data_IF_131746218604
#
_entry.id   IF_131746218604
#
_cell.length_a   1.000
_cell.length_b   1.000
_cell.length_c   1.000
_cell.angle_alpha   90.00
_cell.angle_beta   90.00
_cell.angle_gamma   90.00
#
_symmetry.space_group_name_H-M   'P 1'
#
loop_
_entity.id
_entity.type
_entity.pdbx_description
1 polymer ?
#
# COMPACT_ATOMS: atom_id res chain seq x y z
N UNK A 1 1.53 36.44 25.75
CA UNK A 1 1.20 36.93 24.11
C UNK A 1 0.14 35.89 23.15
N UNK A 2 -0.76 36.03 23.80
CA UNK A 2 -1.59 35.65 22.71
C UNK A 2 -1.74 36.27 20.97
N UNK A 3 -1.88 35.45 20.14
CA UNK A 3 -2.20 36.17 18.93
C UNK A 3 -3.61 35.67 18.07
N UNK A 4 -4.44 36.29 18.32
CA UNK A 4 -6.13 36.00 17.37
C UNK A 4 -5.37 36.38 16.33
N UNK A 5 -5.84 35.28 15.23
CA UNK A 5 -5.19 35.39 14.14
C UNK A 5 -7.04 35.01 13.07
N UNK A 6 -7.74 36.17 13.00
CA UNK A 6 -8.82 35.85 12.35
C UNK A 6 -8.75 35.29 10.71
N UNK A 7 -9.54 33.88 10.89
CA UNK A 7 -9.30 33.52 9.39
C UNK A 7 -9.52 34.75 8.19
N UNK A 8 -9.17 34.86 6.96
CA UNK A 8 -10.20 35.61 5.96
C UNK A 8 -10.90 34.67 5.70
N UNK A 9 -12.43 35.34 5.98
CA UNK A 9 -13.79 34.96 5.34
C UNK A 9 -13.83 35.20 3.72
N UNK A 10 -13.58 34.25 2.97
CA UNK A 10 -13.76 34.36 1.50
C UNK A 10 -14.64 35.62 0.95
N UNK A 11 -13.96 36.36 0.21
CA UNK A 11 -14.98 37.74 -0.91
C UNK A 11 -16.28 37.29 -0.69
N UNK A 12 -17.56 37.37 -0.98
CA UNK A 12 -18.58 36.93 -0.94
C UNK A 12 -18.32 37.25 -2.72
N UNK A 13 -17.78 38.19 -3.30
CA UNK A 13 -17.68 38.15 -5.03
C UNK A 13 -16.87 36.98 -5.31
N UNK A 14 -16.05 36.13 -5.00
CA UNK A 14 -15.51 34.89 -5.49
C UNK A 14 -16.59 33.65 -5.31
N UNK A 15 -17.89 33.59 -4.51
CA UNK A 15 -18.68 32.66 -4.44
C UNK A 15 -19.97 32.83 -5.68
N UNK A 16 -19.95 34.38 -5.69
CA UNK A 16 -20.88 34.94 -7.25
C UNK A 16 -20.65 34.71 -8.03
N UNK A 17 -18.96 34.93 -8.74
CA UNK A 17 -18.47 33.80 -9.92
C UNK A 17 -18.57 32.71 -10.11
N UNK A 18 -18.68 31.94 -9.15
CA UNK A 18 -19.53 30.33 -9.86
C UNK A 18 -21.07 30.74 -9.50
N UNK A 19 -21.75 31.48 -9.52
CA UNK A 19 -23.16 30.95 -9.82
C UNK A 19 -23.96 31.99 -11.15
N UNK A 20 -23.04 33.02 -11.81
CA UNK A 20 -23.70 33.53 -13.23
C UNK A 20 -22.79 32.96 -14.24
N UNK A 21 -23.18 31.93 -14.91
CA UNK A 21 -22.79 32.00 -16.27
C UNK A 21 -23.57 30.66 -16.71
N UNK A 22 -25.12 30.30 -17.17
CA UNK A 22 -25.33 29.40 -17.85
C UNK A 22 -25.24 29.65 -19.01
N UNK A 23 -23.69 29.53 -19.36
CA UNK A 23 -22.83 28.92 -20.89
C UNK A 23 -22.72 28.13 -20.79
N UNK A 24 -22.96 26.47 -21.60
CA UNK A 24 -22.70 25.40 -21.63
C UNK A 24 -21.23 24.89 -20.90
N UNK A 25 -21.39 24.32 -19.58
CA UNK A 25 -19.87 24.07 -18.81
C UNK A 25 -20.03 22.75 -19.32
N UNK A 26 -19.46 22.50 -20.47
CA UNK A 26 -18.65 21.25 -20.90
C UNK A 26 -17.50 20.95 -19.43
N UNK A 27 -17.72 19.40 -19.15
CA UNK A 27 -16.71 19.20 -17.95
C UNK A 27 -15.11 19.13 -18.64
N UNK A 28 -14.28 20.00 -17.91
CA UNK A 28 -13.13 19.41 -18.44
C UNK A 28 -12.27 18.49 -18.64
N UNK A 29 -12.75 17.30 -17.42
CA UNK A 29 -12.61 15.99 -17.80
C UNK A 29 -13.73 15.12 -18.92
N UNK A 30 -13.12 15.13 -19.58
CA UNK A 30 -13.81 14.20 -21.29
C UNK A 30 -14.35 12.85 -20.93
N UNK A 31 -13.40 12.05 -19.79
CA UNK A 31 -13.76 10.86 -19.56
C UNK A 31 -14.63 10.76 -18.03
N UNK A 32 -15.31 11.51 -17.46
CA UNK A 32 -15.89 12.00 -16.11
C UNK A 32 -17.30 11.62 -16.77
N UNK A 33 -17.76 10.55 -16.29
CA UNK A 33 -19.39 10.46 -16.41
C UNK A 33 -20.35 11.43 -15.34
N UNK A 34 -21.50 11.43 -15.79
CA UNK A 34 -22.43 11.82 -14.53
C UNK A 34 -22.54 10.91 -13.57
N UNK A 35 -22.74 9.63 -13.93
CA UNK A 35 -22.86 8.51 -12.74
C UNK A 35 -21.70 8.35 -12.06
N UNK A 36 -20.14 8.67 -12.68
CA UNK A 36 -18.97 8.84 -11.58
C UNK A 36 -19.38 9.63 -10.52
N UNK A 37 -19.14 11.41 -11.06
CA UNK A 37 -20.06 12.02 -10.37
C UNK A 37 -21.05 11.56 -9.20
N UNK A 38 -21.87 11.38 -9.29
CA UNK A 38 -23.10 11.29 -8.49
C UNK A 38 -22.62 10.02 -7.30
N UNK A 39 -21.53 9.07 -7.89
CA UNK A 39 -20.92 7.99 -7.37
C UNK A 39 -20.06 8.40 -5.97
N UNK A 40 -19.52 9.87 -6.13
CA UNK A 40 -18.18 10.43 -5.69
C UNK A 40 -18.90 11.20 -4.68
N UNK A 41 -20.57 11.95 -5.11
CA UNK A 41 -21.47 12.35 -3.70
C UNK A 41 -21.89 11.56 -3.30
N UNK A 42 -22.40 10.15 -3.27
CA UNK A 42 -22.65 9.53 -2.94
C UNK A 42 -21.62 9.14 -1.58
N UNK A 43 -20.49 8.79 -1.81
CA UNK A 43 -19.32 8.50 -1.19
C UNK A 43 -18.87 9.28 -0.14
N UNK A 44 -18.83 10.83 -0.52
CA UNK A 44 -19.01 12.03 0.58
C UNK A 44 -20.00 11.92 1.70
N UNK A 45 -21.37 11.34 1.51
CA UNK A 45 -22.23 11.49 2.27
C UNK A 45 -23.50 12.43 1.67
N UNK A 46 -23.63 12.51 0.14
CA UNK A 46 -24.34 13.21 -0.14
C UNK A 46 -24.22 15.03 -0.51
N UNK A 47 -25.50 15.46 -0.83
CA UNK A 47 -25.04 17.06 -0.96
C UNK A 47 -24.65 17.41 -0.16
N UNK A 48 -24.94 17.45 1.22
CA UNK A 48 -24.32 17.99 2.58
C UNK A 48 -22.60 17.39 2.50
N UNK A 49 -22.04 16.21 2.73
CA UNK A 49 -20.83 16.10 2.38
C UNK A 49 -20.30 16.92 1.24
N UNK A 50 -20.98 17.45 -0.09
CA UNK A 50 -20.05 17.89 -0.83
C UNK A 50 -20.08 19.59 -0.39
N UNK A 51 -21.12 20.15 0.02
CA UNK A 51 -21.10 21.05 0.20
C UNK A 51 -19.83 21.80 1.39
N UNK A 52 -19.79 20.55 2.04
CA UNK A 52 -18.60 20.67 3.42
C UNK A 52 -17.48 20.18 2.61
N UNK A 53 -17.34 19.34 1.52
CA UNK A 53 -15.86 19.29 1.08
C UNK A 53 -15.07 20.37 0.50
N UNK A 54 -16.18 21.25 -0.40
CA UNK A 54 -15.85 22.42 -1.46
C UNK A 54 -16.06 23.98 -0.53
N UNK A 55 -16.21 23.18 0.68
CA UNK A 55 -16.16 24.77 1.74
C UNK A 55 -14.52 24.81 2.74
N UNK A 56 -14.34 23.40 2.78
CA UNK A 56 -12.31 22.78 3.15
C UNK A 56 -12.84 22.42 4.60
N UNK A 57 -14.03 22.34 5.13
CA UNK A 57 -14.62 21.67 6.06
C UNK A 57 -14.04 20.34 6.39
N UNK A 58 -14.06 19.48 5.30
CA UNK A 58 -14.52 18.55 4.92
C UNK A 58 -13.22 17.75 3.98
N UNK A 59 -12.23 16.94 4.10
CA UNK A 59 -10.86 16.85 3.21
C UNK A 59 -10.73 15.31 3.30
N UNK A 60 -10.77 15.15 1.69
CA UNK A 60 -10.28 13.70 1.24
C UNK A 60 -8.77 13.74 1.61
N UNK A 61 -8.20 12.34 2.40
CA UNK A 61 -7.24 11.81 2.49
C UNK A 61 -7.14 10.56 1.86
N UNK A 62 -6.02 9.99 1.43
CA UNK A 62 -5.86 9.30 0.99
C UNK A 62 -5.62 7.85 1.96
N UNK A 63 -6.14 6.65 2.26
CA UNK A 63 -6.34 5.92 3.12
C UNK A 63 -4.74 5.40 3.78
N UNK A 64 -3.95 6.48 4.57
CA UNK A 64 -3.07 5.58 4.89
C UNK A 64 -3.26 4.02 6.12
N UNK A 65 -3.59 3.18 4.68
CA UNK A 65 -2.91 1.64 5.49
C UNK A 65 -2.16 1.38 6.52
N UNK A 66 -1.88 1.54 7.62
CA UNK A 66 -1.02 0.88 8.58
C UNK A 66 -0.46 -0.68 8.52
N UNK A 67 0.77 -1.52 7.69
CA UNK A 67 0.25 -2.32 8.62
C UNK A 67 1.53 -2.23 9.53
N UNK A 68 0.84 -3.77 10.34
CA UNK A 68 1.59 -3.93 11.79
C UNK A 68 3.03 -4.97 11.39
N UNK A 69 4.24 -4.53 11.68
CA UNK A 69 5.50 -5.44 11.66
C UNK A 69 5.32 -6.92 12.38
N UNK A 70 4.93 -7.87 11.55
CA UNK A 70 5.32 -8.99 12.11
C UNK A 70 6.62 -9.58 12.89
N UNK A 71 7.64 -9.47 12.12
CA UNK A 71 8.86 -9.67 12.12
C UNK A 71 10.25 -9.03 11.76
N UNK A 72 11.36 -9.00 12.56
CA UNK A 72 12.43 -8.44 11.66
C UNK A 72 13.12 -9.26 11.63
N UNK A 73 13.76 -9.15 10.40
CA UNK A 73 14.88 -10.44 10.02
C UNK A 73 15.64 -9.46 9.40
N UNK A 74 17.30 -10.17 9.57
CA UNK A 74 18.43 -9.86 8.93
C UNK A 74 18.96 -10.58 7.54
N UNK A 75 18.87 -9.64 6.44
CA UNK A 75 19.25 -10.50 5.69
C UNK A 75 20.90 -10.07 5.26
N UNK A 76 21.60 -10.83 3.88
CA UNK A 76 22.81 -10.20 3.61
C UNK A 76 23.47 -11.19 4.33
N UNK A 77 23.57 -12.11 4.95
CA UNK A 77 24.35 -13.17 5.86
C UNK A 77 25.67 -13.69 5.28
N UNK A 78 25.96 -13.45 3.98
CA UNK A 78 26.88 -14.06 3.26
C UNK A 78 26.47 -15.28 2.93
N UNK A 79 25.51 -15.71 2.97
CA UNK A 79 24.94 -17.49 2.95
C UNK A 79 24.82 -17.16 1.02
N UNK A 80 25.14 -18.18 0.17
CA UNK A 80 24.47 -18.53 -0.47
C UNK A 80 23.76 -19.75 -0.71
N UNK A 81 22.75 -20.71 -1.73
CA UNK A 81 21.88 -21.39 -1.49
C UNK A 81 22.81 -23.06 -1.09
N UNK A 82 23.49 -23.28 -1.37
CA UNK A 82 24.57 -24.37 -0.66
C UNK A 82 24.86 -24.30 0.81
N UNK A 83 25.09 -22.74 1.55
CA UNK A 83 25.41 -22.42 2.56
C UNK A 83 23.86 -22.46 3.72
N UNK A 84 22.97 -22.31 3.02
CA UNK A 84 21.42 -22.00 3.18
C UNK A 84 21.44 -23.61 3.29
N UNK A 85 21.68 -24.56 3.11
CA UNK A 85 21.14 -26.02 2.49
C UNK A 85 21.86 -26.48 4.18
N UNK A 86 23.24 -26.02 3.77
CA UNK A 86 24.28 -27.03 5.04
C UNK A 86 23.56 -26.62 6.46
N UNK A 87 23.78 -25.01 6.49
CA UNK A 87 23.32 -24.74 7.88
C UNK A 87 22.17 -25.02 8.13
N UNK A 88 20.68 -25.11 7.49
CA UNK A 88 19.56 -25.23 7.95
C UNK A 88 19.67 -26.80 8.13
N UNK A 89 20.56 -28.12 7.51
CA UNK A 89 20.73 -29.22 8.01
C UNK A 89 21.35 -29.31 9.26
N UNK A 90 22.81 -28.75 9.49
CA UNK A 90 23.12 -28.64 10.85
C UNK A 90 22.33 -28.62 11.53
N UNK A 91 21.12 -27.57 11.98
CA UNK A 91 20.15 -26.88 12.86
C UNK A 91 19.20 -28.63 13.00
N UNK A 92 19.25 -29.10 12.12
CA UNK A 92 18.42 -30.25 12.13
C UNK A 92 16.84 -30.02 11.85
N UNK A 93 16.77 -29.04 10.55
CA UNK A 93 16.05 -28.93 10.00
C UNK A 93 16.00 -29.73 8.77
N UNK A 94 15.07 -30.56 8.58
CA UNK A 94 14.94 -31.05 6.94
C UNK A 94 14.06 -30.38 6.02
N UNK A 95 15.29 -30.09 4.90
CA UNK A 95 14.43 -29.93 3.33
C UNK A 95 13.81 -30.46 2.75
N UNK A 96 12.71 -30.27 2.27
CA UNK A 96 12.02 -31.33 1.38
C UNK A 96 12.63 -31.22 -0.47
N UNK A 97 12.31 -32.05 -1.05
CA UNK A 97 12.91 -31.73 -2.47
C UNK A 97 12.28 -30.78 -3.00
N UNK A 98 11.43 -30.28 -3.31
CA UNK A 98 10.40 -28.58 -3.90
C UNK A 98 11.64 -28.03 -3.25
N UNK A 99 11.16 -27.78 -1.94
CA UNK A 99 12.24 -26.29 -0.96
C UNK A 99 13.87 -26.31 -1.73
N UNK A 100 14.28 -27.83 -1.85
CA UNK A 100 15.82 -27.81 -2.43
C UNK A 100 15.80 -27.48 -3.71
N UNK A 101 14.70 -27.76 -4.40
CA UNK A 101 15.01 -26.82 -5.87
C UNK A 101 14.42 -25.57 -6.25
N UNK A 102 14.11 -25.25 -5.23
CA UNK A 102 13.35 -23.41 -5.07
C UNK A 102 15.09 -22.84 -4.80
N UNK A 103 16.06 -23.49 -3.83
CA UNK A 103 17.35 -22.65 -3.37
C UNK A 103 17.81 -23.07 -5.10
N UNK A 104 18.13 -23.92 -5.43
CA UNK A 104 18.78 -24.35 -6.90
C UNK A 104 18.67 -23.49 -8.01
N UNK A 105 17.40 -22.63 -7.91
CA UNK A 105 17.15 -22.05 -9.54
C UNK A 105 17.61 -20.37 -9.51
N UNK A 106 18.01 -20.11 -10.41
CA UNK A 106 18.74 -19.30 -11.06
C UNK A 106 18.06 -17.92 -10.11
N UNK A 107 16.57 -17.82 -9.89
CA UNK A 107 15.72 -16.72 -9.50
C UNK A 107 16.39 -17.29 -7.75
N UNK A 108 16.71 -17.62 -7.06
CA UNK A 108 17.10 -17.37 -5.93
C UNK A 108 18.21 -16.76 -6.18
N UNK A 109 18.04 -15.31 -5.18
CA UNK A 109 19.12 -14.63 -4.73
C UNK A 109 19.34 -14.32 -3.59
N UNK A 110 19.76 -14.18 -2.61
CA UNK A 110 20.91 -13.30 -1.38
C UNK A 110 21.44 -12.19 -1.51
N UNK A 111 20.98 -11.33 -0.12
CA UNK A 111 21.71 -10.06 -0.57
C UNK A 111 22.74 -10.39 -0.02
N UNK A 112 24.07 -9.59 -0.78
CA UNK A 112 25.37 -9.27 -0.83
C UNK A 112 25.78 -8.59 0.69
N UNK A 113 25.05 -7.69 1.36
CA UNK A 113 24.87 -6.75 2.25
C UNK A 113 24.23 -6.89 3.27
N UNK A 114 24.46 -6.58 4.43
CA UNK A 114 23.91 -7.27 5.66
C UNK A 114 22.62 -6.14 5.55
N UNK A 115 21.42 -6.39 5.60
CA UNK A 115 20.26 -5.61 5.42
C UNK A 115 18.91 -5.66 6.60
N UNK A 116 18.49 -5.21 7.32
CA UNK A 116 17.34 -5.79 8.25
C UNK A 116 16.18 -5.17 7.64
N UNK A 117 15.18 -5.77 7.64
CA UNK A 117 13.99 -5.79 7.40
C UNK A 117 12.95 -6.05 7.53
N UNK A 118 11.86 -5.50 7.55
CA UNK A 118 10.65 -5.95 8.45
C UNK A 118 9.22 -6.29 7.49
N UNK A 119 8.78 -7.53 7.82
CA UNK A 119 8.01 -8.63 7.45
C UNK A 119 6.64 -8.41 7.91
N UNK A 120 5.80 -7.84 6.89
CA UNK A 120 4.32 -7.62 7.08
C UNK A 120 3.35 -8.51 7.13
N UNK A 121 2.55 -9.07 7.99
CA UNK A 121 1.08 -10.48 7.27
C UNK A 121 0.03 -9.87 6.83
N UNK A 122 -0.20 -9.15 5.39
CA UNK A 122 -1.57 -8.96 5.07
C UNK A 122 -2.31 -9.93 4.27
N UNK A 123 -3.54 -9.94 4.51
CA UNK A 123 -4.78 -10.69 4.19
C UNK A 123 -4.74 -9.98 3.08
N UNK A 124 -5.42 -11.03 2.45
CA UNK A 124 -6.59 -10.37 0.98
C UNK A 124 -7.43 -9.48 0.59
N UNK A 125 -8.36 -9.66 2.08
CA UNK A 125 -8.93 -8.02 2.54
C UNK A 125 -8.32 -7.07 2.51
N UNK A 126 -7.41 -7.12 3.68
CA UNK A 126 -7.13 -6.02 3.77
C UNK A 126 -5.94 -5.42 2.75
N UNK A 127 -5.75 -6.29 1.49
CA UNK A 127 -5.47 -5.47 0.32
C UNK A 127 -6.86 -4.67 0.01
N UNK A 128 -8.06 -4.50 0.13
CA UNK A 128 -9.36 -4.78 0.07
C UNK A 128 -9.81 -5.24 -1.23
N UNK A 129 -10.00 -6.59 -1.21
CA UNK A 129 -10.13 -8.07 -2.07
C UNK A 129 -11.63 -8.71 -1.44
N UNK A 130 -12.24 -8.23 -1.01
CA UNK A 130 -13.39 -8.80 -0.42
C UNK A 130 -13.60 -10.30 -1.09
N UNK A 131 -13.69 -10.68 -2.31
CA UNK A 131 -13.91 -12.00 -2.98
C UNK A 131 -13.01 -12.55 -3.25
N UNK A 132 -11.47 -12.67 -2.33
CA UNK A 132 -10.34 -13.09 -3.37
C UNK A 132 -9.87 -12.55 -4.80
N UNK A 133 -8.66 -12.68 -4.73
CA UNK A 133 -8.02 -11.97 -6.04
C UNK A 133 -7.23 -12.54 -6.57
N UNK A 134 -6.55 -12.59 -7.90
CA UNK A 134 -5.38 -13.03 -8.66
C UNK A 134 -4.21 -12.38 -8.09
N UNK A 135 -3.22 -13.80 -8.02
CA UNK A 135 -1.69 -13.47 -7.66
C UNK A 135 -1.32 -12.28 -8.04
N UNK A 136 -1.10 -12.13 -9.24
CA UNK A 136 -0.75 -10.51 -9.77
C UNK A 136 -1.16 -9.57 -9.60
N UNK A 137 -2.77 -9.09 -9.11
CA UNK A 137 -3.43 -8.54 -8.91
C UNK A 137 -2.65 -7.72 -7.13
N UNK A 138 -3.16 -9.19 -6.23
CA UNK A 138 -2.46 -8.85 -5.03
C UNK A 138 -0.97 -8.48 -5.18
N UNK A 139 -0.39 -8.43 -6.40
CA UNK A 139 1.27 -7.75 -6.10
C UNK A 139 1.24 -7.11 -6.19
N UNK A 140 0.60 -6.35 -7.47
CA UNK A 140 -0.17 -4.81 -7.75
C UNK A 140 -0.68 -4.01 -6.82
N UNK A 141 -1.35 -4.35 -6.20
CA UNK A 141 -2.01 -4.23 -5.12
C UNK A 141 -1.69 -4.03 -3.59
N UNK A 142 -0.28 -5.12 -3.49
CA UNK A 142 0.82 -4.61 -2.31
C UNK A 142 2.02 -3.42 -2.91
N UNK A 143 2.43 -3.46 -3.97
CA UNK A 143 2.73 -2.45 -4.15
C UNK A 143 1.93 -0.42 -4.52
N UNK A 144 1.43 -1.00 -4.57
CA UNK A 144 0.33 0.66 -4.74
C UNK A 144 -0.18 0.86 -3.32
N UNK A 145 0.02 0.10 -2.17
CA UNK A 145 -0.14 0.10 -0.54
C UNK A 145 1.52 0.91 0.01
N UNK A 146 2.60 0.39 -0.90
CA UNK A 146 3.80 0.82 -0.48
C UNK A 146 4.95 -0.08 0.20
N UNK A 147 4.35 -1.66 0.05
CA UNK A 147 4.44 -2.59 0.35
C UNK A 147 5.46 -3.01 -1.23
N UNK A 148 6.91 -4.30 -0.52
CA UNK A 148 7.30 -4.68 -1.20
C UNK A 148 7.22 -6.24 -1.20
N UNK A 149 7.71 -6.93 -2.41
CA UNK A 149 7.61 -8.75 -2.34
C UNK A 149 8.84 -8.98 -1.87
N UNK A 150 9.16 -10.10 -1.14
CA UNK A 150 10.03 -10.54 -0.08
C UNK A 150 10.76 -11.12 -0.93
N UNK A 151 12.32 -10.59 -1.00
CA UNK A 151 13.37 -11.70 -1.63
C UNK A 151 13.30 -12.75 -0.97
N UNK A 152 13.94 -13.53 -2.21
CA UNK A 152 13.87 -15.21 -1.68
C UNK A 152 14.75 -16.07 -0.69
N UNK A 153 15.77 -14.68 -0.20
CA UNK A 153 16.07 -15.34 1.27
C UNK A 153 15.57 -15.19 2.52
N UNK A 154 14.46 -14.51 1.90
CA UNK A 154 13.72 -14.26 3.37
C UNK A 154 12.55 -15.59 3.97
N UNK A 155 12.79 -16.90 3.18
CA UNK A 155 12.43 -17.65 3.63
C UNK A 155 13.22 -18.86 4.78
N UNK A 156 14.73 -18.60 4.10
CA UNK A 156 15.41 -19.77 5.12
C UNK A 156 15.95 -18.82 6.19
N UNK A 157 16.46 -17.49 5.88
CA UNK A 157 16.88 -16.22 6.50
C UNK A 157 15.63 -16.51 7.72
N UNK A 158 13.93 -16.76 7.73
CA UNK A 158 13.12 -16.45 8.64
C UNK A 158 13.38 -17.90 9.51
N UNK A 159 13.51 -18.91 8.82
CA UNK A 159 13.44 -20.64 9.55
C UNK A 159 14.97 -20.21 10.96
N UNK A 160 16.08 -20.02 10.12
CA UNK A 160 17.01 -19.89 10.81
C UNK A 160 17.01 -18.67 12.02
N UNK A 161 16.39 -17.73 11.79
CA UNK A 161 16.28 -16.75 13.15
C UNK A 161 14.93 -17.05 14.43
N UNK A 162 14.25 -17.77 13.48
CA UNK A 162 13.15 -17.66 14.75
C UNK A 162 12.46 -19.16 14.91
N UNK A 163 13.23 -20.02 14.79
CA UNK A 163 12.98 -21.14 15.40
C UNK A 163 14.64 -21.94 15.75
#
# INVERSE_FOLDING_TARGET
>A
MTTEVVAPQPREEEIISANSREGERTMKYGNVTMGQVEAVINKLGGEDGMKRFLSGELVVKEIERKFNVWKTINLGTGKNADDFRKVLKDRGFNIGNWADDILGKPAFTAATEATEIDLVKVTVAELGFKEGARRDQIYERAKELGLELCPSEVGPQLRLQYH
#
